data_IF_986139657106
#
_entry.id   IF_986139657106
#
_cell.length_a   1.000
_cell.length_b   1.000
_cell.length_c   1.000
_cell.angle_alpha   90.00
_cell.angle_beta   90.00
_cell.angle_gamma   90.00
#
_symmetry.space_group_name_H-M   'P 1'
#
loop_
_entity.id
_entity.type
_entity.pdbx_description
1 polymer ?
#
# COMPACT_ATOMS: atom_id res chain seq x y z
N UNK A 1 25.36 -41.80 5.13
CA UNK A 1 25.77 -40.90 3.92
C UNK A 1 24.32 -40.19 2.60
N UNK A 2 23.22 -40.84 3.72
CA UNK A 2 22.52 -40.28 2.80
C UNK A 2 21.83 -38.80 3.14
N UNK A 3 21.78 -38.77 4.61
CA UNK A 3 21.49 -37.71 4.93
C UNK A 3 21.47 -35.67 4.89
N UNK A 4 23.12 -35.91 4.47
CA UNK A 4 23.36 -34.65 4.28
C UNK A 4 22.78 -34.17 2.73
N UNK A 5 22.72 -35.33 1.91
CA UNK A 5 22.45 -34.73 -0.16
C UNK A 5 20.99 -34.38 0.40
N UNK A 6 20.24 -34.94 1.51
CA UNK A 6 18.74 -34.90 1.53
C UNK A 6 18.82 -33.11 1.81
N UNK A 7 19.53 -33.11 3.00
CA UNK A 7 19.41 -31.68 3.56
C UNK A 7 19.79 -30.36 2.38
N UNK A 8 20.82 -30.94 1.66
CA UNK A 8 21.80 -29.79 0.73
C UNK A 8 19.97 -29.75 -0.47
N UNK A 9 19.38 -30.88 -0.91
CA UNK A 9 18.39 -30.66 -1.91
C UNK A 9 17.42 -30.34 -1.45
N UNK A 10 16.97 -30.45 -0.17
CA UNK A 10 15.74 -29.56 0.51
C UNK A 10 16.36 -28.14 0.83
N UNK A 11 16.91 -27.90 1.01
CA UNK A 11 17.78 -26.30 0.76
C UNK A 11 17.53 -25.68 -0.32
N UNK A 12 18.23 -26.22 -1.29
CA UNK A 12 18.50 -25.75 -2.55
C UNK A 12 16.51 -25.74 -3.09
N UNK A 13 15.94 -26.48 -3.06
CA UNK A 13 14.25 -27.23 -3.54
C UNK A 13 13.57 -25.54 -2.28
N UNK A 14 13.39 -25.45 -1.03
CA UNK A 14 13.29 -24.42 -0.33
C UNK A 14 13.56 -22.86 -0.75
N UNK A 15 14.88 -22.88 -1.47
CA UNK A 15 15.15 -21.58 -2.03
C UNK A 15 14.59 -21.15 -3.60
N UNK A 16 14.31 -22.17 -4.08
CA UNK A 16 14.21 -22.44 -5.71
C UNK A 16 12.06 -21.95 -4.97
N UNK A 17 11.61 -22.54 -4.59
CA UNK A 17 10.44 -22.44 -4.22
C UNK A 17 9.96 -20.78 -3.59
N UNK A 18 10.80 -20.61 -3.02
CA UNK A 18 10.98 -19.14 -2.28
C UNK A 18 11.00 -18.21 -3.17
N UNK A 19 12.01 -17.73 -3.97
CA UNK A 19 11.90 -17.03 -5.50
C UNK A 19 10.58 -17.15 -6.44
N UNK A 20 10.28 -18.68 -6.66
CA UNK A 20 8.31 -18.72 -7.37
C UNK A 20 7.94 -18.00 -6.86
N UNK A 21 7.56 -18.41 -5.54
CA UNK A 21 6.46 -17.67 -4.84
C UNK A 21 6.67 -16.04 -4.59
N UNK A 22 7.98 -15.73 -4.40
CA UNK A 22 8.37 -14.07 -4.16
C UNK A 22 7.67 -13.47 -5.80
N UNK A 23 8.35 -14.26 -6.53
CA UNK A 23 7.77 -13.98 -8.14
C UNK A 23 6.67 -13.76 -8.50
N UNK A 24 5.43 -14.59 -8.02
CA UNK A 24 4.07 -14.38 -8.27
C UNK A 24 3.15 -13.40 -7.17
N UNK A 25 3.60 -13.24 -5.78
CA UNK A 25 3.43 -11.84 -5.17
C UNK A 25 4.14 -11.28 -5.80
N UNK A 26 4.88 -10.44 -6.20
CA UNK A 26 5.18 -9.17 -6.82
C UNK A 26 4.26 -8.79 -7.87
N UNK A 27 3.89 -9.41 -8.49
CA UNK A 27 2.73 -9.39 -9.25
C UNK A 27 1.28 -9.00 -8.84
N UNK A 28 0.94 -9.44 -7.82
CA UNK A 28 -0.36 -9.72 -7.23
C UNK A 28 -0.56 -8.36 -6.43
N UNK A 29 0.98 -8.53 -5.71
CA UNK A 29 1.17 -7.00 -4.78
C UNK A 29 1.05 -5.50 -6.19
N UNK A 30 1.77 -5.55 -7.07
CA UNK A 30 1.79 -4.48 -7.74
C UNK A 30 0.48 -4.02 -8.39
N UNK A 31 -0.21 -5.14 -8.40
CA UNK A 31 -1.46 -4.58 -9.14
C UNK A 31 -2.46 -4.28 -7.62
N UNK A 32 -2.69 -4.58 -6.94
CA UNK A 32 -3.46 -4.25 -5.66
C UNK A 32 -2.38 -3.07 -5.29
N UNK A 33 -1.57 -2.80 -5.41
CA UNK A 33 -1.16 -1.40 -4.84
C UNK A 33 -1.32 0.09 -6.12
N UNK A 34 -0.95 -0.88 -7.07
CA UNK A 34 -1.36 0.34 -7.41
C UNK A 34 -2.87 0.69 -7.94
N UNK A 35 -3.92 -0.40 -8.15
CA UNK A 35 -5.35 0.19 -7.77
C UNK A 35 -5.74 1.02 -6.25
N UNK A 36 -5.15 0.98 -5.41
CA UNK A 36 -5.59 1.32 -4.08
C UNK A 36 -4.71 2.63 -4.02
N UNK A 37 -3.71 2.63 -4.55
CA UNK A 37 -2.84 4.23 -4.81
C UNK A 37 -3.77 5.32 -6.00
N UNK A 38 -3.81 4.45 -7.09
CA UNK A 38 -4.90 5.16 -7.82
C UNK A 38 -5.96 6.04 -7.34
N UNK A 39 -6.64 4.56 -6.36
CA UNK A 39 -8.17 5.12 -6.06
C UNK A 39 -7.77 6.59 -4.80
N UNK A 40 -6.78 6.27 -4.13
CA UNK A 40 -6.72 7.25 -2.94
C UNK A 40 -6.15 8.18 -3.80
N UNK A 41 -5.33 8.53 -5.04
CA UNK A 41 -5.00 9.61 -5.21
C UNK A 41 -6.27 10.15 -6.20
N UNK A 42 -7.02 10.18 -6.56
CA UNK A 42 -8.18 10.28 -7.10
C UNK A 42 -9.43 11.01 -6.42
N UNK A 43 -9.59 9.80 -5.27
CA UNK A 43 -10.28 10.50 -4.28
C UNK A 43 -10.02 11.73 -3.77
N UNK A 44 -8.40 11.80 -3.73
CA UNK A 44 -7.27 13.30 -3.21
C UNK A 44 -7.85 14.21 -4.21
N UNK A 45 -7.66 14.20 -5.07
CA UNK A 45 -7.64 15.35 -6.03
C UNK A 45 -9.16 15.78 -6.45
N UNK A 46 -10.00 14.41 -6.07
CA UNK A 46 -11.81 14.98 -5.98
C UNK A 46 -12.04 15.85 -4.70
N UNK A 47 -11.22 15.34 -3.87
CA UNK A 47 -11.77 16.64 -2.26
C UNK A 47 -10.98 17.95 -2.83
N UNK A 48 -9.56 17.84 -3.10
CA UNK A 48 -9.01 19.25 -3.30
C UNK A 48 -9.54 19.75 -4.40
N UNK A 49 -10.44 19.48 -5.05
CA UNK A 49 -11.37 20.20 -6.34
C UNK A 49 -12.94 21.27 -5.04
N UNK A 50 -13.06 19.67 -4.55
CA UNK A 50 -14.48 20.42 -3.52
C UNK A 50 -13.87 21.38 -2.81
N UNK A 51 -12.77 21.44 -2.16
CA UNK A 51 -12.28 22.07 -0.86
C UNK A 51 -12.08 23.39 -2.11
N UNK A 52 -11.46 23.72 -3.30
CA UNK A 52 -11.38 25.09 -3.96
C UNK A 52 -13.13 25.47 -4.29
N UNK A 53 -13.63 24.15 -5.02
CA UNK A 53 -15.12 24.87 -5.42
C UNK A 53 -15.79 26.05 -4.28
N UNK A 54 -15.44 25.02 -2.84
CA UNK A 54 -15.80 25.39 -1.35
C UNK A 54 -15.24 26.74 -1.01
N UNK A 55 -14.07 27.09 -0.68
CA UNK A 55 -13.55 28.41 -1.12
C UNK A 55 -13.63 30.04 -2.10
N UNK A 56 -13.79 29.16 -3.11
CA UNK A 56 -14.42 30.08 -4.18
C UNK A 56 -16.02 30.74 -4.09
N UNK A 57 -17.04 29.38 -3.20
CA UNK A 57 -18.09 29.74 -3.19
C UNK A 57 -18.06 30.73 -1.45
N UNK A 58 -17.50 30.80 -0.38
CA UNK A 58 -16.54 31.26 0.92
C UNK A 58 -16.61 32.73 0.27
N UNK A 59 -15.39 32.86 -0.23
CA UNK A 59 -15.11 34.23 -0.90
C UNK A 59 -16.23 34.72 -1.60
N UNK A 60 -17.33 34.32 -2.53
CA UNK A 60 -18.50 35.23 -3.25
C UNK A 60 -19.71 35.55 -2.01
N UNK A 61 -19.56 34.66 -1.06
CA UNK A 61 -20.55 34.94 0.16
C UNK A 61 -20.23 35.87 1.34
N UNK A 62 -18.57 35.84 1.60
CA UNK A 62 -18.39 36.90 2.39
C UNK A 62 -18.18 38.07 1.53
N UNK A 63 -18.17 38.73 0.31
CA UNK A 63 -18.11 39.65 -0.59
C UNK A 63 -19.64 40.29 -0.28
N UNK A 64 -20.39 38.87 -0.82
CA UNK A 64 -21.90 39.67 -0.79
C UNK A 64 -22.45 40.14 0.54
N UNK A 65 -22.04 39.59 1.72
CA UNK A 65 -22.45 40.08 2.94
C UNK A 65 -21.59 41.31 3.61
N UNK A 66 -20.83 41.66 2.57
CA UNK A 66 -20.30 43.87 2.90
C UNK A 66 -20.97 44.02 1.51
N UNK A 67 -21.11 43.92 0.46
CA UNK A 67 -21.62 44.63 -0.43
C UNK A 67 -23.29 44.56 -0.12
N UNK A 68 -24.21 45.69 0.37
CA UNK A 68 -25.57 45.75 0.67
C UNK A 68 -26.21 46.50 -0.45
N UNK A 69 -25.89 46.91 -1.66
CA UNK A 69 -26.35 47.09 -2.81
C UNK A 69 -26.98 46.21 -4.06
N UNK A 70 -28.32 46.49 -4.46
CA UNK A 70 -29.00 46.05 -5.51
C UNK A 70 -28.13 45.26 -6.45
N UNK A 71 -26.73 46.17 -6.53
CA UNK A 71 -26.27 45.67 -8.08
C UNK A 71 -24.90 43.95 -8.02
N UNK A 72 -24.84 44.06 -8.83
CA UNK A 72 -24.42 42.77 -9.56
C UNK A 72 -22.56 42.80 -9.02
N UNK A 73 -23.03 41.34 -8.38
CA UNK A 73 -21.48 41.21 -7.36
C UNK A 73 -20.25 40.84 -8.37
N UNK A 74 -19.43 41.45 -8.04
CA UNK A 74 -18.13 40.85 -9.16
C UNK A 74 -16.80 40.19 -8.36
N UNK A 75 -17.12 38.90 -8.15
CA UNK A 75 -15.52 38.11 -7.79
C UNK A 75 -14.80 37.37 -9.00
N UNK A 76 -13.56 37.92 -8.86
CA UNK A 76 -12.79 37.17 -9.55
C UNK A 76 -12.53 37.37 -11.76
N UNK A 77 -13.65 38.58 -11.74
CA UNK A 77 -13.93 39.36 -12.96
C UNK A 77 -15.41 38.33 -13.69
N UNK A 78 -15.93 37.78 -12.70
CA UNK A 78 -17.06 37.18 -12.91
C UNK A 78 -18.23 38.25 -12.09
N UNK A 79 -19.61 38.28 -12.73
CA UNK A 79 -20.62 38.90 -11.82
C UNK A 79 -21.63 37.92 -11.91
N UNK A 80 -21.98 37.80 -10.37
CA UNK A 80 -22.51 37.01 -9.72
C UNK A 80 -24.14 37.83 -9.75
N UNK A 81 -25.45 37.76 -9.44
CA UNK A 81 -26.50 38.19 -9.30
C UNK A 81 -27.24 37.63 -8.05
N UNK A 82 -27.87 38.34 -7.35
CA UNK A 82 -28.40 38.28 -6.02
C UNK A 82 -28.84 36.89 -6.28
N UNK A 83 -29.84 36.13 -7.28
CA UNK A 83 -30.27 34.94 -7.38
C UNK A 83 -29.10 33.90 -7.13
N UNK A 84 -28.03 33.91 -8.07
CA UNK A 84 -27.25 33.11 -7.91
C UNK A 84 -26.44 32.80 -6.44
N UNK A 85 -25.82 34.03 -5.59
CA UNK A 85 -25.68 34.15 -4.48
C UNK A 85 -26.28 33.43 -3.84
N UNK A 86 -27.75 33.75 -3.44
CA UNK A 86 -28.40 32.63 -2.86
C UNK A 86 -28.96 30.97 -3.43
N UNK A 87 -28.79 30.64 -4.31
CA UNK A 87 -28.16 29.10 -5.23
C UNK A 87 -26.99 28.69 -4.46
N UNK A 88 -25.72 29.48 -4.52
CA UNK A 88 -24.84 29.00 -4.30
C UNK A 88 -24.60 28.83 -2.87
N UNK A 89 -24.81 29.40 -1.89
CA UNK A 89 -25.62 29.56 -0.04
C UNK A 89 -25.83 27.93 0.33
N UNK A 90 -27.07 27.99 -1.11
CA UNK A 90 -27.10 26.22 -0.72
C UNK A 90 -26.75 25.33 -1.16
N UNK A 91 -25.76 25.56 -2.33
CA UNK A 91 -25.33 24.70 -2.58
C UNK A 91 -23.74 23.88 -1.78
N UNK A 92 -23.40 25.20 -1.16
CA UNK A 92 -22.19 25.15 -0.43
C UNK A 92 -22.56 24.14 0.60
N UNK A 93 -23.86 23.95 1.54
CA UNK A 93 -24.06 22.86 2.30
C UNK A 93 -24.09 21.75 2.05
N UNK A 94 -24.11 21.36 0.49
CA UNK A 94 -24.26 20.28 -0.03
C UNK A 94 -23.08 19.57 -0.68
N UNK A 95 -22.13 21.09 -1.07
CA UNK A 95 -20.60 20.14 -1.13
C UNK A 95 -19.55 19.88 0.03
N UNK A 96 -20.12 20.93 0.76
CA UNK A 96 -19.78 20.72 2.73
C UNK A 96 -19.87 19.23 2.92
N UNK A 97 -20.90 18.46 2.73
CA UNK A 97 -21.55 17.07 2.63
C UNK A 97 -21.12 16.13 2.43
N UNK A 98 -20.89 16.41 1.04
CA UNK A 98 -20.03 15.44 0.18
C UNK A 98 -18.42 15.54 0.26
N UNK A 99 -18.18 16.53 0.74
CA UNK A 99 -16.75 16.87 0.90
C UNK A 99 -16.50 15.69 2.08
N UNK A 100 -17.16 15.83 3.12
CA UNK A 100 -17.22 14.56 4.53
C UNK A 100 -17.48 13.47 4.33
N UNK A 101 -18.42 12.79 2.76
CA UNK A 101 -18.38 11.98 2.56
C UNK A 101 -17.35 11.69 1.82
N UNK A 102 -16.80 12.26 1.20
CA UNK A 102 -15.38 11.52 0.47
C UNK A 102 -14.38 11.47 1.41
N UNK A 103 -13.99 12.32 2.58
CA UNK A 103 -13.01 12.57 3.30
C UNK A 103 -13.13 10.82 4.15
N UNK A 104 -14.99 10.57 4.50
CA UNK A 104 -14.47 9.38 5.10
C UNK A 104 -14.47 8.02 4.40
N UNK A 105 -14.66 8.26 2.78
CA UNK A 105 -14.17 6.98 1.92
C UNK A 105 -12.92 7.27 1.88
N UNK A 106 -11.80 8.27 2.03
CA UNK A 106 -10.80 8.49 2.17
C UNK A 106 -10.05 7.79 3.16
N UNK A 107 -10.55 7.66 4.31
CA UNK A 107 -10.46 7.27 5.70
C UNK A 107 -10.44 5.44 5.66
N UNK A 108 -11.50 5.04 4.96
CA UNK A 108 -11.99 3.76 4.68
C UNK A 108 -10.45 3.11 3.41
N UNK A 109 -10.53 3.68 2.52
CA UNK A 109 -9.31 3.69 1.59
C UNK A 109 -7.78 3.44 2.30
N UNK A 110 -7.35 4.78 3.17
CA UNK A 110 -6.20 4.62 3.89
C UNK A 110 -6.12 3.16 4.86
N UNK A 111 -7.53 2.63 5.61
CA UNK A 111 -7.50 2.09 6.40
C UNK A 111 -7.12 0.53 5.33
N UNK A 112 -7.47 0.47 4.39
CA UNK A 112 -7.46 -0.89 3.20
C UNK A 112 -5.71 -0.83 2.73
N UNK A 113 -5.10 0.13 2.76
CA UNK A 113 -3.61 0.74 2.01
C UNK A 113 -2.90 0.15 3.41
N UNK A 114 -3.71 0.47 4.73
CA UNK A 114 -2.50 -0.16 5.99
C UNK A 114 -2.57 -1.28 5.93
N UNK A 115 -3.66 -2.43 5.91
CA UNK A 115 -4.05 -3.51 5.95
C UNK A 115 -2.82 -4.23 4.70
N UNK A 116 -3.34 -4.03 3.87
CA UNK A 116 -2.50 -4.28 2.10
C UNK A 116 -0.63 -4.52 2.55
N UNK A 117 -0.69 -2.84 3.18
CA UNK A 117 0.86 -2.85 3.35
C UNK A 117 1.88 -4.18 4.51
N UNK A 118 0.69 -4.27 5.58
CA UNK A 118 1.05 -5.02 6.46
C UNK A 118 0.96 -6.65 6.14
N UNK A 119 0.03 -6.67 5.37
CA UNK A 119 0.23 -8.10 5.13
C UNK A 119 1.63 -8.58 3.70
N UNK A 120 2.22 -7.36 3.57
CA UNK A 120 2.81 -7.21 2.46
C UNK A 120 4.12 -7.36 3.16
N UNK A 121 4.34 -6.95 4.23
CA UNK A 121 5.72 -6.84 5.37
C UNK A 121 5.44 -8.40 5.96
N UNK A 122 4.70 -8.86 6.47
CA UNK A 122 4.70 -10.06 6.70
C UNK A 122 4.46 -11.08 6.17
N UNK A 123 4.19 -11.63 4.78
CA UNK A 123 4.59 -12.04 3.46
C UNK A 123 6.84 -12.19 3.52
N UNK A 124 6.92 -10.73 3.46
CA UNK A 124 8.26 -10.18 3.38
C UNK A 124 9.23 -10.85 4.27
N UNK A 125 8.82 -11.00 5.32
CA UNK A 125 9.25 -11.35 6.74
C UNK A 125 9.68 -12.49 6.59
N UNK A 126 8.05 -13.68 6.31
CA UNK A 126 8.33 -14.97 6.14
C UNK A 126 9.17 -15.82 4.92
N UNK A 127 9.02 -14.89 3.77
CA UNK A 127 10.16 -14.86 2.66
C UNK A 127 11.10 -15.09 3.47
N UNK A 128 12.18 -13.78 3.93
CA UNK A 128 13.44 -13.76 4.82
C UNK A 128 13.62 -15.23 5.53
N UNK A 129 12.47 -15.30 6.10
CA UNK A 129 13.15 -16.38 7.09
C UNK A 129 13.51 -17.73 6.55
N UNK A 130 12.18 -18.23 5.59
CA UNK A 130 13.08 -19.59 4.27
C UNK A 130 13.90 -19.39 3.66
N UNK A 131 14.09 -18.22 3.16
CA UNK A 131 15.16 -17.80 2.57
C UNK A 131 16.61 -18.06 3.66
N UNK A 132 16.76 -17.40 4.71
CA UNK A 132 18.21 -18.15 5.58
C UNK A 132 18.09 -19.01 6.27
N UNK A 133 16.51 -19.86 6.07
CA UNK A 133 16.57 -21.09 6.94
C UNK A 133 16.96 -22.12 5.60
N UNK A 134 16.75 -22.14 4.21
CA UNK A 134 17.33 -22.47 3.14
C UNK A 134 18.46 -23.00 3.03
N UNK A 135 18.85 -21.23 2.88
CA UNK A 135 20.62 -21.23 2.88
C UNK A 135 21.10 -21.77 3.84
N UNK A 136 20.89 -22.19 5.09
CA UNK A 136 21.81 -22.69 5.98
C UNK A 136 21.71 -24.15 5.85
N UNK A 137 20.66 -24.43 5.35
CA UNK A 137 20.35 -26.29 5.40
C UNK A 137 21.22 -25.99 4.25
N UNK A 138 21.18 -25.79 2.72
CA UNK A 138 21.65 -25.68 1.56
C UNK A 138 23.62 -25.95 2.02
N UNK A 139 23.98 -24.69 2.69
CA UNK A 139 25.37 -24.59 2.90
C UNK A 139 25.78 -25.56 4.21
N UNK A 140 25.28 -26.08 5.35
CA UNK A 140 25.28 -27.07 6.10
C UNK A 140 25.06 -28.12 4.86
N UNK A 141 24.35 -28.76 4.06
CA UNK A 141 24.59 -29.99 3.30
C UNK A 141 25.53 -29.80 2.49
N UNK A 142 26.19 -28.80 1.83
CA UNK A 142 27.58 -28.79 0.94
C UNK A 142 28.63 -28.76 1.98
N UNK A 143 28.57 -28.35 2.83
CA UNK A 143 30.15 -28.59 4.10
C UNK A 143 30.03 -29.71 3.90
N UNK A 144 28.93 -30.74 4.67
CA UNK A 144 28.95 -31.83 5.19
C UNK A 144 29.16 -33.04 4.31
N UNK A 145 28.98 -32.66 2.91
CA UNK A 145 29.15 -33.33 1.65
C UNK A 145 30.74 -33.00 1.33
N UNK A 146 31.17 -31.84 1.18
CA UNK A 146 32.74 -31.52 0.63
C UNK A 146 33.64 -31.93 1.59
N UNK A 147 33.18 -32.11 3.23
CA UNK A 147 34.50 -32.23 4.18
C UNK A 147 34.60 -33.84 4.42
N UNK A 148 33.39 -34.57 3.62
CA UNK A 148 32.98 -36.34 4.00
C UNK A 148 33.08 -35.97 5.38
N UNK A 149 32.05 -34.97 6.70
CA UNK A 149 32.19 -35.34 7.71
C UNK A 149 31.36 -36.45 8.13
N UNK A 150 31.93 -37.73 8.29
CA UNK A 150 31.41 -38.80 8.95
C UNK A 150 30.89 -38.54 10.90
N UNK A 151 30.02 -37.71 11.00
CA UNK A 151 29.45 -37.09 11.72
C UNK A 151 29.12 -38.48 13.13
N UNK A 152 29.67 -39.58 12.74
CA UNK A 152 29.58 -40.84 13.20
C UNK A 152 30.62 -41.67 12.75
N UNK A 153 31.88 -41.77 12.95
CA UNK A 153 33.16 -43.04 12.12
C UNK A 153 33.09 -43.82 13.03
N UNK A 154 32.52 -45.00 13.05
CA UNK A 154 32.27 -45.97 14.19
C UNK A 154 33.67 -46.51 14.64
N UNK A 155 34.71 -46.31 15.66
CA UNK A 155 35.70 -46.66 16.70
C UNK A 155 35.67 -48.13 15.99
N UNK A 156 34.79 -48.72 16.16
CA UNK A 156 35.02 -50.40 15.77
C UNK A 156 35.50 -51.01 14.46
N UNK A 157 35.58 -49.82 13.76
CA UNK A 157 36.33 -50.39 12.21
C UNK A 157 38.10 -50.34 12.77
N UNK A 158 38.40 -50.37 13.70
CA UNK A 158 39.92 -50.27 13.77
C UNK A 158 40.02 -50.35 15.49
N UNK A 159 40.23 -51.65 16.07
CA UNK A 159 41.53 -52.06 15.87
C UNK A 159 41.55 -53.70 16.57
N UNK A 160 42.48 -54.54 15.87
CA UNK A 160 44.29 -54.15 16.12
C UNK A 160 44.38 -55.00 14.56
#
# INVERSE_FOLDING_TARGET
MRFYKLCALLGTLIIVFDIGLSLMRIQSFESIVTEVFESIVKTQMEIDGLQQELNHIDKVLELSAQTKEDGSLKVDDIEYSAYEVERLKNEQSNIRLYTQEKKLDLVGLSGKKKHVMNDVRILFFLSLIFLVVGTLLATFGYLAWYFRIELFEDRRKNPR
#
